data_IF_934412574588
#
_entry.id   IF_934412574588
#
_cell.length_a   1.000
_cell.length_b   1.000
_cell.length_c   1.000
_cell.angle_alpha   90.00
_cell.angle_beta   90.00
_cell.angle_gamma   90.00
#
_symmetry.space_group_name_H-M   'P 1'
#
loop_
_entity.id
_entity.type
_entity.pdbx_description
1 polymer ?
#
# COMPACT_ATOMS: atom_id res chain seq x y z
N UNK A 1 0.11 11.38 -25.45
CA UNK A 1 -0.09 10.38 -24.43
C UNK A 1 -1.53 11.24 -23.93
N UNK A 2 -2.76 11.30 -24.42
CA UNK A 2 -3.79 11.69 -23.87
C UNK A 2 -4.32 11.40 -22.42
N UNK A 3 -4.14 11.94 -21.29
CA UNK A 3 -4.91 11.27 -20.15
C UNK A 3 -6.24 11.86 -20.24
N UNK A 4 -7.34 10.49 -20.07
CA UNK A 4 -8.59 10.35 -19.95
C UNK A 4 -8.83 10.88 -18.53
N UNK A 5 -8.94 11.81 -18.30
CA UNK A 5 -10.04 11.90 -16.70
C UNK A 5 -10.74 11.50 -16.32
N UNK A 6 -11.30 10.51 -15.57
CA UNK A 6 -12.57 9.75 -15.28
C UNK A 6 -13.31 10.53 -14.61
N UNK A 7 -14.53 10.91 -15.38
CA UNK A 7 -15.16 12.43 -14.98
C UNK A 7 -15.62 11.99 -13.76
N UNK A 8 -15.49 13.43 -12.55
CA UNK A 8 -15.87 13.52 -11.67
C UNK A 8 -17.18 12.99 -10.47
N UNK A 9 -17.77 12.22 -11.43
CA UNK A 9 -18.90 11.05 -10.35
C UNK A 9 -18.52 10.27 -9.81
N UNK A 10 -17.21 9.44 -9.59
CA UNK A 10 -16.70 8.17 -9.15
C UNK A 10 -15.55 8.43 -8.47
N UNK A 11 -15.03 9.79 -7.57
CA UNK A 11 -14.33 9.93 -6.70
C UNK A 11 -14.40 8.61 -5.84
N UNK A 12 -13.08 7.92 -5.29
CA UNK A 12 -12.85 6.65 -4.15
C UNK A 12 -12.40 7.80 -3.26
N UNK A 13 -13.12 8.59 -2.54
CA UNK A 13 -12.15 9.03 -1.40
C UNK A 13 -11.38 8.05 -0.42
N UNK A 14 -10.59 7.13 -0.74
CA UNK A 14 -9.61 6.50 0.15
C UNK A 14 -8.93 7.11 0.65
N UNK A 15 -7.93 8.35 0.14
CA UNK A 15 -7.36 8.90 1.07
C UNK A 15 -8.26 9.90 2.19
N UNK A 16 -9.37 10.34 1.53
CA UNK A 16 -10.17 10.84 2.63
C UNK A 16 -10.65 9.46 4.32
N UNK A 17 -10.79 8.60 3.57
CA UNK A 17 -11.26 7.39 4.58
C UNK A 17 -10.15 7.35 5.24
N UNK A 18 -8.90 6.93 5.01
CA UNK A 18 -7.88 6.49 5.29
C UNK A 18 -7.56 7.81 5.84
N UNK A 19 -7.35 8.94 6.02
CA UNK A 19 -6.75 10.05 7.03
C UNK A 19 -7.85 10.25 7.86
N UNK A 20 -8.94 10.37 7.96
CA UNK A 20 -10.25 9.56 8.89
C UNK A 20 -10.26 9.09 9.78
N UNK A 21 -9.60 7.73 9.57
CA UNK A 21 -9.20 6.65 9.98
C UNK A 21 -7.92 6.98 11.14
N UNK A 22 -6.73 7.44 10.40
CA UNK A 22 -5.90 7.49 10.78
C UNK A 22 -5.69 8.21 12.41
N UNK A 23 -6.76 9.56 11.99
CA UNK A 23 -6.62 10.87 12.70
C UNK A 23 -7.49 10.39 14.05
N UNK A 24 -8.30 9.54 13.97
CA UNK A 24 -9.30 8.75 14.78
C UNK A 24 -8.45 7.98 15.58
N UNK A 25 -7.11 7.44 15.40
CA UNK A 25 -6.21 6.72 15.95
C UNK A 25 -4.87 7.26 16.16
N UNK A 26 -4.83 8.59 15.71
CA UNK A 26 -3.72 9.15 16.54
C UNK A 26 -2.83 8.98 17.66
N UNK A 27 -4.47 8.58 18.93
CA UNK A 27 -3.26 7.85 20.13
C UNK A 27 -3.09 6.45 20.50
N UNK A 28 -3.62 5.76 19.17
CA UNK A 28 -3.59 3.87 19.03
C UNK A 28 -2.48 3.99 18.78
N UNK A 29 -1.44 3.14 19.36
CA UNK A 29 -0.22 3.06 18.97
C UNK A 29 -0.42 1.29 17.83
N UNK A 30 -0.48 1.17 16.62
CA UNK A 30 -0.49 0.32 16.04
C UNK A 30 -0.78 0.08 14.48
N UNK A 31 -0.95 -1.21 13.86
CA UNK A 31 -1.55 -0.79 12.71
C UNK A 31 -3.21 -0.88 12.85
N UNK A 32 -3.72 -0.80 11.84
CA UNK A 32 -5.09 -1.14 11.63
C UNK A 32 -5.75 -1.37 10.55
N UNK A 33 -6.64 -1.09 9.93
CA UNK A 33 -7.68 -1.73 8.34
C UNK A 33 -8.98 -0.83 8.32
N UNK A 34 -9.16 0.22 7.46
CA UNK A 34 -10.29 0.94 6.59
C UNK A 34 -10.89 -0.11 6.69
N UNK A 35 -12.70 0.00 7.48
CA UNK A 35 -13.46 -1.36 6.79
C UNK A 35 -14.45 -1.02 5.37
N UNK A 36 -14.39 0.25 4.59
CA UNK A 36 -14.85 0.45 4.08
C UNK A 36 -14.00 0.09 2.39
N UNK A 37 -13.24 -0.63 2.77
CA UNK A 37 -12.24 -0.93 1.50
C UNK A 37 -12.33 -2.22 1.55
N UNK A 38 -12.71 -2.65 0.14
CA UNK A 38 -13.18 -4.42 -0.27
C UNK A 38 -11.23 -5.11 -0.55
N UNK A 39 -10.20 -5.01 -0.13
CA UNK A 39 -9.03 -5.39 -0.19
C UNK A 39 -8.31 -5.60 1.03
N UNK A 40 -7.34 -6.50 1.81
CA UNK A 40 -6.51 -6.41 2.51
C UNK A 40 -5.47 -5.30 2.32
N UNK A 41 -5.51 -4.88 3.58
CA UNK A 41 -4.55 -3.41 3.66
C UNK A 41 -4.41 -3.50 5.13
N UNK A 42 -3.02 -2.68 5.32
CA UNK A 42 -2.65 -2.20 6.90
C UNK A 42 -2.03 -1.02 6.60
N UNK A 43 -2.75 0.06 7.63
CA UNK A 43 -2.48 1.41 7.76
C UNK A 43 -1.54 1.17 9.22
N UNK A 44 -0.84 2.64 9.56
CA UNK A 44 -0.23 3.20 10.37
C UNK A 44 -0.04 4.64 10.77
N UNK A 45 -0.39 5.17 11.48
CA UNK A 45 -0.25 6.73 11.38
C UNK A 45 1.20 7.56 11.34
N UNK A 46 1.36 8.46 11.14
CA UNK A 46 2.83 9.19 10.67
C UNK A 46 2.42 10.74 11.27
N UNK A 47 1.33 11.04 11.48
CA UNK A 47 0.69 12.60 12.04
C UNK A 47 2.26 13.33 12.88
N UNK A 48 2.67 12.64 14.28
CA UNK A 48 3.74 12.47 15.25
C UNK A 48 4.98 12.70 14.47
N UNK A 49 5.72 12.05 13.69
CA UNK A 49 6.95 11.74 12.37
C UNK A 49 7.13 13.62 11.98
N UNK A 50 7.25 14.52 13.27
CA UNK A 50 7.58 15.93 12.52
C UNK A 50 9.20 15.68 13.06
N UNK A 51 10.01 16.45 12.24
CA UNK A 51 11.25 16.84 12.73
C UNK A 51 11.94 18.45 11.49
N UNK A 52 12.58 19.30 12.40
CA UNK A 52 13.26 20.28 11.63
C UNK A 52 14.31 20.07 10.20
N UNK A 53 14.76 19.31 10.63
CA UNK A 53 16.12 18.14 10.49
C UNK A 53 15.52 17.48 9.05
N UNK A 54 15.95 17.77 7.69
CA UNK A 54 15.71 16.96 6.56
C UNK A 54 16.29 15.43 7.08
N UNK A 55 17.43 14.78 7.91
CA UNK A 55 18.31 14.45 7.52
C UNK A 55 18.07 13.32 9.56
N UNK A 56 16.92 13.78 9.68
CA UNK A 56 17.00 13.00 11.46
C UNK A 56 17.14 11.53 11.74
N UNK A 57 18.08 10.86 12.00
CA UNK A 57 18.11 9.35 11.50
C UNK A 57 17.42 9.00 12.78
N UNK A 58 16.65 9.38 13.34
CA UNK A 58 15.59 8.67 14.42
C UNK A 58 14.22 8.56 13.60
N UNK A 59 14.09 10.08 12.89
CA UNK A 59 12.64 9.75 11.76
C UNK A 59 13.11 8.07 10.91
N UNK A 60 14.23 8.35 10.30
CA UNK A 60 14.55 7.17 9.60
C UNK A 60 14.11 5.50 10.13
N UNK A 61 14.49 5.42 11.54
CA UNK A 61 14.54 4.34 12.47
C UNK A 61 13.03 4.10 12.86
N UNK A 62 12.03 5.15 13.13
CA UNK A 62 10.71 5.37 13.27
C UNK A 62 10.11 4.96 11.86
N UNK A 63 10.61 5.62 10.91
CA UNK A 63 9.34 5.08 9.81
C UNK A 63 9.63 3.48 9.24
N UNK A 64 11.20 3.14 9.30
CA UNK A 64 11.63 1.84 9.25
C UNK A 64 10.73 0.95 10.63
N UNK A 65 10.41 1.49 11.39
CA UNK A 65 10.07 0.41 12.63
C UNK A 65 8.26 0.18 12.10
N UNK A 66 7.67 1.00 11.58
CA UNK A 66 6.62 1.12 11.24
C UNK A 66 5.82 0.57 9.72
N UNK A 67 7.44 0.32 8.64
CA UNK A 67 7.65 -0.08 7.64
C UNK A 67 7.14 -1.66 8.10
N UNK A 68 8.22 -2.27 9.12
CA UNK A 68 8.47 -3.43 9.81
C UNK A 68 6.81 -3.92 9.87
N UNK A 69 5.98 -3.08 11.13
CA UNK A 69 4.72 -3.21 11.58
C UNK A 69 3.84 -3.84 10.58
N UNK A 70 3.66 -2.98 9.81
CA UNK A 70 2.70 -3.04 8.49
C UNK A 70 3.21 -4.11 7.69
N UNK A 71 4.04 -5.15 7.21
CA UNK A 71 4.50 -6.42 6.90
C UNK A 71 3.63 -7.51 7.68
N UNK A 72 4.33 -6.95 9.27
CA UNK A 72 4.07 -8.10 10.13
C UNK A 72 2.50 -8.15 10.22
N UNK A 73 1.91 -7.10 10.82
CA UNK A 73 0.29 -7.28 10.33
C UNK A 73 -0.30 -7.70 9.21
N UNK A 74 0.26 -7.40 8.38
CA UNK A 74 -0.21 -7.75 6.86
C UNK A 74 0.26 -9.68 6.76
N UNK A 75 1.14 -9.97 7.13
CA UNK A 75 1.21 -11.37 7.37
C UNK A 75 0.26 -12.13 8.01
N UNK A 76 0.61 -11.78 10.00
CA UNK A 76 0.14 -12.60 10.76
C UNK A 76 -1.41 -12.15 11.17
N UNK A 77 -1.85 -10.96 10.61
CA UNK A 77 -3.47 -10.40 10.76
C UNK A 77 -4.16 -10.76 9.87
N UNK A 78 -3.91 -10.21 8.92
CA UNK A 78 -4.60 -10.38 7.34
C UNK A 78 -4.28 -11.78 7.25
N UNK A 79 -3.75 -12.78 7.26
CA UNK A 79 -2.93 -13.97 7.19
C UNK A 79 -2.28 -13.71 5.24
N UNK A 80 -1.59 -13.15 4.80
CA UNK A 80 -0.72 -12.92 3.58
C UNK A 80 0.13 -14.14 3.69
N UNK A 81 0.34 -14.79 2.96
CA UNK A 81 0.92 -15.94 2.76
C UNK A 81 2.35 -15.47 2.21
N UNK A 82 3.32 -15.39 2.79
CA UNK A 82 4.77 -14.60 3.24
C UNK A 82 6.22 -15.98 2.66
N UNK A 83 5.85 -16.71 1.58
CA UNK A 83 6.74 -17.95 0.95
C UNK A 83 8.06 -17.24 0.90
N UNK A 84 8.05 -15.98 0.75
CA UNK A 84 9.92 -15.15 0.82
C UNK A 84 10.37 -15.04 2.45
N UNK A 85 9.34 -15.05 2.71
CA UNK A 85 9.72 -14.28 3.90
C UNK A 85 10.26 -15.37 5.25
N UNK A 86 9.82 -16.22 5.24
CA UNK A 86 10.55 -17.38 6.56
C UNK A 86 12.22 -16.98 5.83
N UNK A 87 12.57 -16.99 4.49
CA UNK A 87 13.56 -17.19 4.19
C UNK A 87 14.95 -15.42 3.89
N UNK A 88 14.16 -14.34 3.99
CA UNK A 88 14.56 -13.37 4.23
C UNK A 88 14.93 -13.18 5.72
N UNK A 89 13.90 -13.27 6.81
CA UNK A 89 14.16 -13.17 7.98
C UNK A 89 15.33 -14.04 8.35
N UNK A 90 15.39 -14.82 8.16
CA UNK A 90 16.27 -16.36 8.50
C UNK A 90 17.73 -15.43 7.88
N UNK A 91 17.83 -14.75 6.98
CA UNK A 91 19.24 -14.24 6.63
C UNK A 91 19.49 -12.66 7.05
N UNK A 92 18.42 -12.25 7.26
CA UNK A 92 18.64 -10.53 7.75
C UNK A 92 19.20 -10.33 8.89
N UNK A 93 19.55 -11.04 10.02
CA UNK A 93 20.22 -11.15 11.27
C UNK A 93 22.10 -11.63 10.75
N UNK A 94 22.29 -11.87 9.59
CA UNK A 94 23.30 -11.99 9.34
C UNK A 94 23.92 -11.12 8.10
N UNK A 95 23.36 -10.28 7.96
CA UNK A 95 23.58 -9.04 7.05
C UNK A 95 24.53 -8.27 7.02
N UNK A 96 25.70 -7.83 7.30
CA UNK A 96 26.99 -6.63 7.00
C UNK A 96 26.65 -5.62 5.94
N UNK A 97 26.45 -4.51 5.78
CA UNK A 97 26.38 -3.71 5.03
C UNK A 97 27.16 -3.12 4.18
N UNK A 98 27.50 -4.20 3.03
CA UNK A 98 28.32 -3.69 2.84
C UNK A 98 27.31 -3.77 1.03
N UNK A 99 27.79 -2.20 0.59
CA UNK A 99 27.32 -1.42 -0.44
C UNK A 99 28.02 -2.39 -1.65
N UNK A 100 27.32 -2.82 -2.87
CA UNK A 100 27.73 -3.73 -3.70
C UNK A 100 27.25 -4.81 -4.30
N UNK A 101 26.24 -5.43 -4.00
CA UNK A 101 25.60 -6.62 -4.94
C UNK A 101 24.32 -6.24 -4.47
N UNK A 102 23.64 -6.02 -5.77
CA UNK A 102 21.76 -6.08 -6.05
C UNK A 102 21.39 -7.42 -5.44
N UNK A 103 21.55 -8.13 -4.31
CA UNK A 103 20.55 -9.32 -3.91
C UNK A 103 19.48 -9.02 -4.11
N UNK A 104 18.64 -9.24 -4.57
CA UNK A 104 16.91 -9.05 -4.99
C UNK A 104 16.56 -9.30 -3.43
N UNK A 105 15.86 -8.09 -3.04
CA UNK A 105 15.37 -8.22 -1.80
C UNK A 105 14.17 -9.01 -1.57
N UNK A 106 14.37 -10.14 -1.20
CA UNK A 106 13.10 -11.10 -0.89
C UNK A 106 12.24 -10.38 -0.16
N UNK A 107 11.61 -9.69 -0.40
CA UNK A 107 10.08 -8.93 0.02
C UNK A 107 9.29 -10.16 0.19
N UNK A 108 8.25 -10.43 1.29
CA UNK A 108 7.85 -11.32 1.49
C UNK A 108 6.21 -11.89 0.48
N UNK A 109 5.90 -10.48 -0.23
CA UNK A 109 5.09 -11.00 -1.40
C UNK A 109 4.68 -9.78 -2.19
N UNK A 110 4.39 -9.49 -3.46
CA UNK A 110 4.55 -8.08 -4.05
C UNK A 110 3.46 -7.10 -3.15
N UNK A 111 3.43 -5.57 -3.06
CA UNK A 111 2.88 -4.87 -2.31
C UNK A 111 2.81 -3.92 -2.86
N UNK A 112 2.07 -3.11 -2.65
CA UNK A 112 2.23 -1.15 -2.85
C UNK A 112 2.32 -0.82 -1.41
N UNK A 113 3.49 0.53 -1.29
CA UNK A 113 3.75 1.02 0.11
C UNK A 113 3.23 2.71 -0.62
N UNK A 114 2.45 3.01 0.07
CA UNK A 114 1.78 4.78 0.08
C UNK A 114 1.80 5.43 1.57
N UNK A 115 3.19 6.19 1.41
CA UNK A 115 3.37 7.13 2.92
C UNK A 115 2.91 8.74 2.28
N UNK A 116 1.73 8.90 3.25
CA UNK A 116 1.47 10.59 3.44
C UNK A 116 2.52 11.11 4.59
N UNK A 117 2.28 12.44 5.01
CA UNK A 117 2.90 13.01 6.45
C UNK A 117 1.92 12.68 7.57
N UNK A 118 0.72 12.02 6.91
CA UNK A 118 -0.37 11.63 8.66
C UNK A 118 -0.49 10.45 8.57
N UNK A 119 -0.03 9.32 7.18
CA UNK A 119 -0.23 7.50 7.40
C UNK A 119 1.01 7.07 6.70
N UNK A 120 1.19 5.98 6.67
CA UNK A 120 1.80 5.07 6.09
C UNK A 120 0.56 3.58 5.49
N UNK A 121 0.81 3.09 4.29
CA UNK A 121 -0.55 1.85 4.22
C UNK A 121 0.43 1.32 3.39
N UNK A 122 0.07 -0.27 3.57
CA UNK A 122 0.75 -1.40 2.90
C UNK A 122 -0.73 -2.15 2.48
N UNK A 123 -0.45 -2.72 0.90
CA UNK A 123 -1.66 -2.97 0.24
C UNK A 123 -0.81 -4.55 -0.71
N UNK A 124 -0.86 -5.80 0.03
CA UNK A 124 -0.56 -6.77 -0.78
C UNK A 124 -1.49 -7.14 -2.02
N UNK A 125 -0.57 -7.50 -3.11
CA UNK A 125 -1.43 -7.54 -4.68
C UNK A 125 -0.68 -8.72 -5.03
N UNK A 126 -1.87 -9.17 -5.59
CA UNK A 126 -2.20 -10.64 -6.41
C UNK A 126 -1.61 -10.63 -7.81
N UNK A 127 -1.55 -9.58 -8.63
CA UNK A 127 -1.41 -9.16 -9.92
C UNK A 127 -1.09 -7.50 -10.21
N UNK A 128 -0.61 -7.37 -11.24
CA UNK A 128 0.03 -6.07 -11.82
C UNK A 128 -1.24 -5.58 -12.50
N UNK A 129 -2.14 -5.99 -13.29
CA UNK A 129 -3.03 -5.46 -14.05
C UNK A 129 -4.72 -6.21 -13.58
N UNK A 130 -5.24 -5.41 -14.09
CA UNK A 130 -7.07 -5.49 -14.38
C UNK A 130 -7.37 -6.02 -15.64
N UNK A 131 -7.75 -7.67 -15.90
CA UNK A 131 -7.86 -7.64 -17.11
C UNK A 131 -6.91 -8.00 -18.14
N UNK A 132 -5.57 -8.04 -17.64
CA UNK A 132 -4.40 -7.74 -18.36
C UNK A 132 -4.41 -6.38 -19.21
N UNK A 133 -5.75 -5.81 -19.07
CA UNK A 133 -5.29 -4.51 -20.16
C UNK A 133 -4.91 -3.36 -19.48
N UNK A 134 -5.51 -3.40 -18.27
CA UNK A 134 -5.47 -2.00 -17.07
C UNK A 134 -4.03 -1.91 -15.89
N UNK A 135 -3.02 -1.29 -16.11
CA UNK A 135 -1.78 -1.68 -15.19
C UNK A 135 -2.75 -0.63 -13.96
N UNK A 136 -2.34 -1.02 -12.49
CA UNK A 136 -2.87 -0.48 -11.34
C UNK A 136 -1.53 -0.73 -10.70
N UNK A 137 -0.86 0.98 -10.31
CA UNK A 137 0.28 1.55 -9.64
C UNK A 137 0.01 1.61 -8.04
N UNK A 138 1.00 1.85 -7.13
CA UNK A 138 0.68 2.62 -5.75
C UNK A 138 -0.70 3.47 -6.20
N UNK A 139 -0.29 4.78 -6.42
CA UNK A 139 -1.57 5.83 -7.19
C UNK A 139 -2.95 4.79 -7.18
N UNK A 140 -2.72 4.14 -7.86
CA UNK A 140 -4.56 3.78 -7.99
C UNK A 140 -5.01 3.21 -6.50
N UNK A 141 -4.42 2.90 -5.23
CA UNK A 141 -4.56 2.48 -4.28
C UNK A 141 -4.86 4.07 -3.25
N UNK A 142 -4.68 5.05 -4.22
CA UNK A 142 -4.73 6.38 -3.52
C UNK A 142 -6.25 7.42 -4.25
N UNK A 143 -6.67 6.19 -5.01
CA UNK A 143 -7.57 6.69 -5.57
C UNK A 143 -7.51 7.18 -7.43
N UNK A 144 -6.50 7.28 -7.62
CA UNK A 144 -5.83 7.80 -8.52
C UNK A 144 -6.25 6.65 -10.19
N UNK A 145 -7.10 5.89 -10.46
CA UNK A 145 -6.95 5.13 -11.48
C UNK A 145 -6.57 6.19 -12.67
N UNK A 146 -5.83 5.34 -13.69
CA UNK A 146 -5.06 5.36 -15.01
C UNK A 146 -5.74 4.68 -16.36
N UNK A 147 -6.51 5.68 -17.05
CA UNK A 147 -7.02 4.99 -18.53
C UNK A 147 -6.06 5.74 -19.41
N UNK A 148 -5.39 4.66 -20.19
CA UNK A 148 -4.82 4.95 -21.27
C UNK A 148 -5.29 5.37 -22.70
N UNK A 149 -6.71 5.09 -22.74
CA UNK A 149 -7.62 5.10 -24.03
C UNK A 149 -9.15 5.24 -23.44
N UNK A 150 -10.02 5.08 -24.28
CA UNK A 150 -11.71 5.24 -24.38
C UNK A 150 -11.97 3.89 -23.88
N UNK A 151 -11.55 2.72 -24.37
CA UNK A 151 -11.72 1.55 -23.80
C UNK A 151 -11.49 0.99 -22.61
N UNK A 152 -10.10 1.40 -22.01
CA UNK A 152 -9.88 1.54 -20.53
C UNK A 152 -10.50 2.21 -19.48
N UNK A 153 -11.22 3.50 -20.03
CA UNK A 153 -11.57 4.41 -19.26
C UNK A 153 -13.25 3.28 -19.20
N UNK A 154 -13.77 2.53 -20.49
CA UNK A 154 -15.46 2.26 -20.17
C UNK A 154 -15.25 1.05 -19.27
N UNK A 155 -13.93 0.49 -19.19
CA UNK A 155 -13.81 -0.78 -18.49
C UNK A 155 -13.73 -1.03 -16.98
N UNK A 156 -12.81 0.71 -16.25
CA UNK A 156 -13.06 1.01 -15.15
C UNK A 156 -14.37 1.66 -14.71
N UNK A 157 -14.96 2.27 -15.73
CA UNK A 157 -16.82 2.73 -15.38
C UNK A 157 -17.62 1.60 -15.26
N UNK A 158 -17.42 0.55 -16.11
CA UNK A 158 -18.26 -0.30 -15.84
C UNK A 158 -17.91 -1.14 -14.90
N UNK A 159 -16.77 -1.70 -14.28
CA UNK A 159 -16.68 -2.72 -13.16
C UNK A 159 -16.52 -2.12 -12.17
N UNK A 160 -16.16 -0.59 -12.40
CA UNK A 160 -16.57 0.43 -11.07
C UNK A 160 -14.68 0.43 -10.39
N UNK A 161 -14.81 1.36 -9.96
CA UNK A 161 -12.75 1.78 -9.33
C UNK A 161 -12.44 0.89 -8.60
N UNK A 162 -13.23 0.68 -7.45
CA UNK A 162 -13.19 0.03 -6.45
C UNK A 162 -13.00 -1.62 -6.65
N UNK A 163 -13.94 -2.01 -7.68
CA UNK A 163 -13.54 -3.50 -8.36
C UNK A 163 -12.44 -3.54 -8.80
N UNK A 164 -12.15 -2.52 -9.27
CA UNK A 164 -11.18 -2.56 -10.23
C UNK A 164 -9.42 -2.90 -9.51
N UNK A 165 -9.42 -2.51 -8.12
CA UNK A 165 -8.64 -1.76 -7.25
C UNK A 165 -8.72 -3.33 -6.24
N UNK A 166 -9.62 -4.16 -5.92
CA UNK A 166 -10.09 -5.29 -5.31
C UNK A 166 -9.55 -6.23 -5.71
N UNK A 167 -9.38 -6.69 -7.26
CA UNK A 167 -9.33 -7.93 -8.10
C UNK A 167 -7.75 -7.84 -8.15
N UNK A 168 -7.02 -6.52 -8.58
CA UNK A 168 -5.72 -6.40 -8.34
C UNK A 168 -4.79 -6.91 -6.94
N UNK A 169 -5.65 -6.37 -5.92
CA UNK A 169 -5.03 -6.28 -4.41
C UNK A 169 -5.73 -8.05 -4.30
N UNK A 170 -5.44 -8.38 -2.77
CA UNK A 170 -5.98 -9.30 -1.98
C UNK A 170 -7.47 -9.21 -1.49
N UNK A 171 -8.39 -9.78 -2.14
CA UNK A 171 -9.43 -9.61 -1.49
C UNK A 171 -9.03 -9.38 0.34
N UNK A 172 -10.47 -8.51 0.72
CA UNK A 172 -10.98 -8.74 2.11
C UNK A 172 -12.16 -9.30 2.13
N UNK A 173 -11.92 -10.73 2.68
CA UNK A 173 -12.90 -11.39 3.14
C UNK A 173 -13.15 -11.46 4.85
N UNK A 174 -14.43 -10.49 5.53
CA UNK A 174 -14.48 -10.35 7.01
C UNK A 174 -15.15 -11.68 7.42
#
# INVERSE_FOLDING_TARGET
MQLIALTAEVEIPIHEHVSKAARIREEQDGCFTVPSLPFKHAVIGTGDLRSDNESDPVIGAILHARYMQLLQFTIERLSVSASSWMAWESSASQRSPSIGNEHETAHPFPYNLLLTSSWMMLVPRQQEKFLNEISVNALGFAGFLLAKNETQRDLIVQHGPLNVLMQVAIPWDP
#
